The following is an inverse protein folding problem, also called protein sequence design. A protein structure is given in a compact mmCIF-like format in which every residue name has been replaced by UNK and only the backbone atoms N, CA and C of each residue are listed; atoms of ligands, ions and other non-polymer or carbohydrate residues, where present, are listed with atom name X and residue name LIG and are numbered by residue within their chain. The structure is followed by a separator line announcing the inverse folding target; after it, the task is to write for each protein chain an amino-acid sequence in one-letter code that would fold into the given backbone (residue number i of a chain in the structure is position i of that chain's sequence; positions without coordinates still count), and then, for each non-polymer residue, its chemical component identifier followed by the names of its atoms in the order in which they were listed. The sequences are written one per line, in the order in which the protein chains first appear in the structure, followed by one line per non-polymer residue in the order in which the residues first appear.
data_IF_590348558910
#
_entry.id   IF_590348558910
#
_cell.length_a   1.000
_cell.length_b   1.000
_cell.length_c   1.000
_cell.angle_alpha   90.00
_cell.angle_beta   90.00
_cell.angle_gamma   90.00
#
_symmetry.space_group_name_H-M   'P 1'
#
loop_
_entity.id
_entity.type
_entity.pdbx_description
1 polymer ?
#
# COMPACT_ATOMS: atom_id res chain seq x y z
N UNK A 1 6.10 9.48 14.41
CA UNK A 1 7.80 8.80 14.64
C UNK A 1 7.71 9.15 13.04
N UNK A 2 8.98 9.38 12.79
CA UNK A 2 9.18 10.05 11.05
C UNK A 2 9.32 9.00 10.56
N UNK A 3 9.88 7.65 11.14
CA UNK A 3 9.84 6.85 10.28
C UNK A 3 8.48 5.97 10.15
N UNK A 4 7.37 5.85 10.77
CA UNK A 4 6.13 5.69 10.98
C UNK A 4 5.52 5.44 9.59
N UNK A 5 5.28 7.08 8.61
CA UNK A 5 4.60 7.28 7.83
C UNK A 5 5.60 6.33 6.43
N UNK A 6 6.79 5.92 6.52
CA UNK A 6 7.40 5.36 5.56
C UNK A 6 7.19 3.75 5.71
N UNK A 7 7.08 3.65 6.73
CA UNK A 7 6.94 1.97 7.40
C UNK A 7 5.83 1.65 6.55
N UNK A 8 4.62 2.50 7.04
CA UNK A 8 3.55 1.87 6.82
C UNK A 8 3.13 1.70 5.50
N UNK A 9 3.38 3.29 4.63
CA UNK A 9 3.64 3.30 3.41
C UNK A 9 3.75 2.07 2.56
N UNK A 10 4.86 1.97 2.62
CA UNK A 10 5.77 0.42 2.36
C UNK A 10 4.58 -0.67 2.46
N UNK A 11 4.00 -0.88 3.33
CA UNK A 11 3.03 -1.80 3.75
C UNK A 11 1.72 -1.61 3.43
N UNK A 12 1.44 -0.53 3.05
CA UNK A 12 0.45 -0.48 2.21
C UNK A 12 0.37 -0.66 0.22
N UNK A 13 2.23 -0.46 0.02
CA UNK A 13 2.33 -0.41 -1.10
C UNK A 13 1.75 -2.30 -1.88
N UNK A 14 3.11 -2.90 -0.64
CA UNK A 14 2.70 -4.47 -0.35
C UNK A 14 1.39 -4.96 -0.33
N UNK A 15 0.79 -4.77 0.44
CA UNK A 15 -0.77 -4.81 0.63
C UNK A 15 -1.53 -4.63 -0.89
N UNK A 16 -1.42 -3.78 -1.17
CA UNK A 16 -2.22 -3.24 -2.78
C UNK A 16 -1.70 -4.44 -3.54
N UNK A 17 -0.43 -4.18 -3.62
CA UNK A 17 0.26 -4.72 -5.21
C UNK A 17 0.55 -6.56 -5.35
N UNK A 18 0.46 -6.73 -3.96
CA UNK A 18 0.97 -8.27 -3.20
C UNK A 18 -0.48 -9.28 -3.66
N UNK A 19 -1.72 -8.80 -3.66
CA UNK A 19 -3.06 -9.14 -4.12
C UNK A 19 -3.44 -10.48 -4.57
N UNK A 20 -3.21 -10.24 -6.04
CA UNK A 20 -3.70 -11.54 -6.88
C UNK A 20 -2.11 -12.45 -6.93
N UNK A 21 -0.95 -12.11 -6.21
CA UNK A 21 0.20 -13.12 -6.06
C UNK A 21 1.42 -13.06 -7.40
N UNK A 22 0.89 -11.70 -8.10
CA UNK A 22 2.56 -11.09 -9.19
C UNK A 22 2.25 -9.55 -9.21
N UNK A 23 3.40 -9.76 -9.29
CA UNK A 23 3.73 -8.11 -9.08
C UNK A 23 4.26 -7.67 -10.88
N UNK A 24 3.58 -6.68 -10.76
CA UNK A 24 3.92 -6.15 -12.27
C UNK A 24 4.96 -5.42 -11.81
N UNK A 25 5.96 -4.58 -13.45
CA UNK A 25 6.96 -3.97 -13.44
C UNK A 25 6.73 -2.98 -12.86
N UNK A 26 5.73 -2.24 -12.82
CA UNK A 26 5.29 -0.90 -12.54
C UNK A 26 5.20 -0.94 -11.04
N UNK A 27 4.26 -1.92 -10.15
CA UNK A 27 4.47 -2.07 -8.92
C UNK A 27 6.00 -2.46 -8.40
N UNK A 28 6.74 -3.64 -8.83
CA UNK A 28 8.09 -3.17 -8.47
C UNK A 28 8.91 -1.92 -8.51
N UNK A 29 8.87 -1.45 -9.83
CA UNK A 29 9.55 0.22 -9.87
C UNK A 29 8.74 1.00 -8.58
N UNK A 30 8.02 0.82 -8.10
CA UNK A 30 7.32 2.00 -7.16
C UNK A 30 8.01 1.71 -5.76
N UNK A 31 8.23 -0.17 -5.86
CA UNK A 31 8.90 -0.17 -4.40
C UNK A 31 10.47 0.50 -4.32
N UNK A 32 11.10 0.47 -5.73
CA UNK A 32 12.31 0.82 -5.69
C UNK A 32 12.16 2.41 -5.74
N UNK A 33 11.23 3.08 -5.77
CA UNK A 33 11.45 4.30 -5.76
C UNK A 33 10.95 4.92 -4.49
N UNK A 34 10.04 3.92 -3.81
CA UNK A 34 10.21 4.07 -1.89
C UNK A 34 11.38 4.18 -1.44
N UNK A 35 12.81 2.67 -1.95
CA UNK A 35 13.71 2.70 -1.23
C UNK A 35 14.48 4.32 -1.95
N UNK A 36 14.18 5.02 -2.88
CA UNK A 36 14.86 5.91 -3.52
C UNK A 36 14.71 7.29 -1.95
N UNK A 37 13.55 7.66 -2.30
CA UNK A 37 12.50 8.43 -1.17
C UNK A 37 13.15 8.47 0.29
N UNK A 38 13.57 7.43 0.50
CA UNK A 38 13.12 6.78 2.01
C UNK A 38 14.93 6.36 2.67
N UNK A 39 15.61 6.69 1.99
CA UNK A 39 17.19 6.32 2.18
C UNK A 39 18.04 7.56 3.28
N UNK A 40 17.51 8.56 2.99
CA UNK A 40 18.26 9.64 4.14
C UNK A 40 17.76 9.36 5.36
N UNK A 41 16.74 8.18 5.56
CA UNK A 41 15.60 8.69 6.81
C UNK A 41 16.62 6.99 7.93
N UNK A 42 17.96 6.46 7.08
CA UNK A 42 18.38 5.13 7.30
C UNK A 42 19.62 5.64 8.63
N UNK A 43 19.15 6.38 9.07
CA UNK A 43 20.30 6.99 10.44
C UNK A 43 20.42 5.84 11.49
N UNK A 44 19.22 5.50 12.07
CA UNK A 44 19.53 5.04 13.05
C UNK A 44 18.32 3.42 13.36
N UNK A 45 18.43 2.13 14.09
CA UNK A 45 17.88 1.24 14.21
C UNK A 45 16.32 1.72 14.77
N UNK A 46 15.35 0.94 14.73
CA UNK A 46 15.31 -0.48 13.88
C UNK A 46 15.31 0.18 12.00
N UNK A 47 14.90 1.44 11.94
CA UNK A 47 14.60 1.66 10.74
C UNK A 47 15.71 1.28 9.56
N UNK A 48 16.92 1.76 9.66
CA UNK A 48 18.11 1.41 9.09
C UNK A 48 17.94 -0.13 8.72
N UNK A 49 17.93 -0.81 9.63
CA UNK A 49 18.07 -2.74 9.72
C UNK A 49 17.16 -2.67 7.78
N UNK A 50 15.98 -2.58 9.07
CA UNK A 50 14.13 -3.21 8.05
C UNK A 50 14.87 -2.40 6.78
N UNK A 51 15.30 -1.14 6.28
CA UNK A 51 15.47 -0.96 5.36
C UNK A 51 16.45 -1.30 4.19
N UNK A 52 17.71 -1.83 5.25
CA UNK A 52 18.43 -2.30 4.24
C UNK A 52 18.24 -3.82 3.80
N UNK A 53 17.11 -4.90 4.80
CA UNK A 53 16.24 -6.45 4.31
C UNK A 53 15.69 -5.85 3.51
N UNK A 54 14.66 -4.96 3.14
CA UNK A 54 13.96 -5.02 2.35
C UNK A 54 15.25 -4.08 0.98
N UNK A 55 15.79 -3.39 0.63
CA UNK A 55 16.07 -3.30 -0.26
C UNK A 55 17.15 -4.37 -0.69
N UNK A 56 17.63 -5.48 0.13
CA UNK A 56 18.06 -6.47 -0.71
C UNK A 56 17.56 -7.54 -1.62
N UNK A 57 16.21 -7.52 -1.00
CA UNK A 57 15.09 -8.18 -1.76
C UNK A 57 15.16 -7.42 -3.40
N UNK A 58 15.02 -6.54 -2.93
CA UNK A 58 14.52 -5.38 -4.18
C UNK A 58 15.22 -5.54 -5.32
N UNK A 59 17.11 -5.37 -4.87
CA UNK A 59 18.39 -5.15 -5.82
C UNK A 59 18.66 -6.81 -6.68
N UNK A 60 17.49 -7.58 -6.42
CA UNK A 60 17.82 -8.64 -7.36
C UNK A 60 17.18 -8.70 -8.73
N UNK A 61 16.07 -7.57 -9.21
CA UNK A 61 16.12 -7.54 -10.34
C UNK A 61 14.85 -8.32 -10.85
N UNK A 62 14.16 -9.01 -10.31
CA UNK A 62 12.73 -9.24 -9.70
C UNK A 62 12.21 -9.22 -8.59
N UNK A 63 10.81 -9.80 -8.71
CA UNK A 63 10.13 -9.91 -7.51
C UNK A 63 9.57 -11.44 -7.61
N UNK A 64 10.28 -12.37 -7.12
CA UNK A 64 9.22 -13.88 -6.83
C UNK A 64 8.39 -14.14 -6.04
N UNK A 65 7.30 -15.19 -5.99
CA UNK A 65 6.18 -15.23 -4.79
C UNK A 65 7.06 -15.40 -3.45
N UNK A 66 8.34 -15.89 -3.52
CA UNK A 66 9.00 -16.03 -2.23
C UNK A 66 8.95 -14.58 -1.63
N UNK A 67 10.02 -14.10 -2.52
CA UNK A 67 10.45 -12.26 -1.85
C UNK A 67 9.35 -11.52 -1.74
N UNK A 68 8.59 -11.87 -2.24
CA UNK A 68 6.98 -10.86 -1.34
C UNK A 68 7.05 -11.65 -0.30
N UNK A 69 6.69 -13.49 0.29
CA UNK A 69 6.74 -13.50 1.86
C UNK A 69 7.61 -13.24 2.03
N UNK A 70 8.89 -13.02 1.89
CA UNK A 70 10.00 -12.56 2.53
C UNK A 70 9.44 -10.92 2.94
N UNK A 71 9.05 -10.16 1.83
CA UNK A 71 8.86 -8.92 2.41
C UNK A 71 8.03 -9.19 3.78
N UNK A 72 6.55 -9.81 3.51
CA UNK A 72 5.78 -9.83 4.72
C UNK A 72 6.28 -10.05 5.80
N UNK A 73 7.40 -10.73 5.88
CA UNK A 73 8.16 -11.72 7.01
C UNK A 73 8.60 -10.16 7.74
N UNK A 74 9.96 -9.57 7.00
CA UNK A 74 10.25 -8.15 7.26
C UNK A 74 9.65 -7.58 7.77
N UNK A 75 8.11 -6.53 7.05
CA UNK A 75 7.25 -6.04 7.64
C UNK A 75 6.88 -6.75 9.21
N UNK A 76 6.22 -7.75 9.16
CA UNK A 76 5.51 -7.93 10.06
C UNK A 76 6.59 -8.09 11.16
N UNK A 77 8.09 -8.38 11.00
CA UNK A 77 9.09 -8.28 11.88
C UNK A 77 9.13 -6.67 12.97
N UNK A 78 9.07 -5.98 11.54
CA UNK A 78 9.76 -4.23 12.44
C UNK A 78 8.24 -3.85 12.86
N UNK A 79 7.26 -4.18 12.83
CA UNK A 79 5.67 -3.27 12.70
C UNK A 79 5.56 -2.86 14.28
N UNK A 80 6.03 -3.68 15.07
CA UNK A 80 5.61 -3.25 16.59
C UNK A 80 6.45 -1.76 17.44
N UNK A 81 8.26 -1.81 16.24
CA UNK A 81 8.86 -1.15 16.41
C UNK A 81 8.58 0.29 16.00
N UNK A 82 8.42 0.32 14.70
CA UNK A 82 8.36 0.77 13.60
C UNK A 82 6.88 1.78 13.36
N UNK A 83 5.83 1.03 13.68
CA UNK A 83 4.48 1.74 13.82
C UNK A 83 3.48 1.14 14.83
N UNK A 84 2.50 2.36 15.42
CA UNK A 84 1.22 1.97 16.14
C UNK A 84 0.04 1.72 14.82
N UNK A 85 0.03 0.87 14.77
CA UNK A 85 -0.93 0.45 13.63
C UNK A 85 -2.24 0.65 13.60
N UNK A 86 -2.54 0.97 14.82
CA UNK A 86 -4.20 1.64 15.41
C UNK A 86 -4.74 2.73 15.22
N UNK A 87 -3.09 3.87 15.18
CA UNK A 87 -3.56 5.41 15.29
C UNK A 87 -4.14 5.29 13.68
N UNK A 88 -4.96 6.54 13.77
CA UNK A 88 -5.69 7.14 12.54
C UNK A 88 -4.53 7.27 11.46
N UNK A 89 -3.63 7.85 11.59
CA UNK A 89 -2.55 8.39 10.67
C UNK A 89 -2.02 7.10 10.09
N UNK A 90 -1.29 6.00 10.99
CA UNK A 90 -1.10 4.81 10.51
C UNK A 90 -1.78 4.15 9.24
N UNK A 91 -3.45 4.68 9.54
CA UNK A 91 -4.26 3.85 8.50
C UNK A 91 -4.25 4.49 7.36
N UNK A 92 -4.48 6.26 7.91
CA UNK A 92 -4.06 6.85 6.82
C UNK A 92 -2.87 6.62 5.56
N UNK A 93 -1.36 6.34 6.37
CA UNK A 93 -0.62 6.32 5.54
C UNK A 93 -0.03 4.58 4.63
N UNK A 94 -0.93 3.83 5.28
CA UNK A 94 -1.33 2.87 4.77
C UNK A 94 -2.17 3.01 3.17
N UNK A 95 -3.28 3.99 3.74
CA UNK A 95 -4.13 3.51 2.82
C UNK A 95 -3.42 4.29 1.38
N UNK A 96 -3.08 5.51 1.66
CA UNK A 96 -1.39 6.30 1.05
C UNK A 96 -0.53 4.99 -0.34
N UNK A 97 -0.22 4.11 0.65
CA UNK A 97 0.46 3.22 -0.16
C UNK A 97 -0.05 2.02 -0.54
N UNK A 98 -1.76 1.20 -0.02
CA UNK A 98 -2.10 0.83 -1.10
C UNK A 98 -2.98 1.66 -2.46
N UNK A 99 -2.88 2.45 -2.44
CA UNK A 99 -3.42 3.63 -3.62
C UNK A 99 -2.12 3.70 -4.29
N UNK A 100 -0.74 3.82 -4.04
CA UNK A 100 0.17 3.94 -4.90
C UNK A 100 0.55 2.64 -5.54
N UNK A 101 0.38 2.06 -4.96
CA UNK A 101 0.78 0.15 -5.44
C UNK A 101 -0.07 0.13 -6.90
N UNK A 102 -1.72 0.33 -6.55
CA UNK A 102 -3.11 0.03 -7.21
C UNK A 102 -2.94 0.84 -8.49
N UNK A 103 -2.11 2.21 -8.57
CA UNK A 103 -1.81 3.29 -9.27
C UNK A 103 -0.26 2.92 -10.34
N UNK A 104 0.38 1.72 -9.54
CA UNK A 104 1.50 2.16 -10.45
C UNK A 104 2.00 1.19 -11.54
N UNK A 105 0.77 1.08 -12.43
CA UNK A 105 0.96 0.12 -13.56
C UNK A 105 -0.40 0.80 -14.15
N UNK A 106 -1.38 1.80 -13.60
CA UNK A 106 -2.35 2.65 -14.91
C UNK A 106 -3.51 1.37 -15.04
N UNK A 107 -3.44 0.21 -14.48
CA UNK A 107 -4.76 -0.39 -14.54
C UNK A 107 -5.15 -0.70 -13.34
N UNK A 108 -6.76 -0.39 -12.96
CA UNK A 108 -7.20 -0.63 -11.58
C UNK A 108 -8.45 -2.00 -12.20
N UNK A 109 -8.19 -3.08 -11.69
CA UNK A 109 -8.80 -4.17 -12.06
C UNK A 109 -9.81 -4.90 -10.13
N UNK A 110 -10.70 -5.40 -10.86
CA UNK A 110 -11.57 -5.79 -9.53
C UNK A 110 -10.89 -6.63 -8.43
N UNK A 111 -9.47 -6.88 -8.92
CA UNK A 111 -9.00 -7.88 -7.47
C UNK A 111 -8.21 -7.02 -6.51
N UNK A 112 -8.02 -5.86 -7.12
CA UNK A 112 -7.43 -4.82 -6.44
C UNK A 112 -8.11 -4.00 -5.19
N UNK A 113 -9.23 -3.78 -5.95
CA UNK A 113 -10.53 -3.11 -5.56
C UNK A 113 -11.32 -4.03 -4.23
N UNK A 114 -11.35 -5.03 -4.48
CA UNK A 114 -11.41 -6.35 -3.67
C UNK A 114 -11.01 -6.61 -2.45
N UNK A 115 -9.87 -6.33 -2.61
CA UNK A 115 -9.04 -6.21 -1.45
C UNK A 115 -8.77 -5.03 -0.91
N UNK A 116 -8.62 -4.18 -1.36
CA UNK A 116 -8.81 -2.87 -0.52
C UNK A 116 -10.54 -2.62 0.10
N UNK A 117 -11.18 -2.88 -0.15
CA UNK A 117 -12.68 -3.00 0.02
C UNK A 117 -12.50 -3.81 1.47
N UNK A 118 -12.05 -5.17 1.27
CA UNK A 118 -11.56 -5.94 2.37
C UNK A 118 -10.97 -5.99 3.38
N UNK A 119 -10.20 -4.39 3.51
CA UNK A 119 -8.59 -4.11 4.32
C UNK A 119 -9.71 -3.02 4.96
N UNK A 120 -10.59 -2.39 4.35
CA UNK A 120 -11.71 -1.24 4.82
C UNK A 120 -12.66 -1.76 5.79
N UNK A 121 -13.22 -3.06 5.42
CA UNK A 121 -14.23 -3.52 5.86
C UNK A 121 -13.55 -4.43 7.62
N UNK A 122 -12.22 -4.93 7.44
CA UNK A 122 -11.64 -5.29 8.48
C UNK A 122 -11.27 -4.45 9.39
N UNK A 123 -10.87 -3.20 8.94
CA UNK A 123 -10.78 -1.76 9.81
C UNK A 123 -11.73 -1.03 10.10
N UNK A 124 -13.02 -1.46 10.33
CA UNK A 124 -14.59 -0.82 10.85
C UNK A 124 -14.37 0.37 11.86
N UNK A 125 -13.40 -0.20 12.42
CA UNK A 125 -13.15 1.43 13.08
C UNK A 125 -13.09 2.59 13.02
N UNK A 126 -12.21 2.80 11.42
CA UNK A 126 -12.41 3.92 11.06
C UNK A 126 -13.27 4.04 9.65
N UNK A 127 -13.81 3.55 8.99
CA UNK A 127 -15.08 3.83 7.89
C UNK A 127 -16.36 4.84 8.17
N UNK A 128 -16.43 5.13 9.35
CA UNK A 128 -17.21 6.15 9.69
C UNK A 128 -16.43 7.64 9.30
N UNK A 129 -15.07 7.75 9.14
CA UNK A 129 -14.01 9.11 8.91
C UNK A 129 -13.55 8.92 7.33
N UNK A 130 -12.86 10.30 7.11
CA UNK A 130 -12.46 10.52 5.94
C UNK A 130 -11.26 10.02 6.16
N UNK A 131 -10.75 9.55 5.18
CA UNK A 131 -10.76 9.18 3.33
C UNK A 131 -11.42 8.07 3.80
N UNK A 132 -11.47 7.04 4.71
CA UNK A 132 -12.17 5.70 4.61
C UNK A 132 -13.66 5.88 4.17
N UNK A 133 -14.52 6.36 4.87
CA UNK A 133 -15.51 6.59 4.21
C UNK A 133 -16.18 6.92 3.18
N UNK A 134 -15.67 7.87 2.32
CA UNK A 134 -15.81 7.84 0.60
C UNK A 134 -15.26 6.93 0.06
N UNK A 135 -13.84 6.74 0.36
CA UNK A 135 -13.37 5.61 -0.20
C UNK A 135 -13.94 4.20 -0.38
N UNK A 136 -15.19 3.95 1.14
CA UNK A 136 -15.36 2.77 1.06
C UNK A 136 -16.99 2.22 0.05
N UNK A 137 -17.90 3.46 0.41
CA UNK A 137 -18.63 4.23 -0.84
C UNK A 137 -18.54 3.94 -1.93
N UNK A 138 -17.42 4.57 -2.85
CA UNK A 138 -16.52 4.52 -3.65
C UNK A 138 -16.75 2.99 -4.26
N UNK A 139 -15.86 2.39 -3.53
CA UNK A 139 -15.61 1.19 -4.00
C UNK A 139 -16.78 0.14 -3.91
N UNK A 140 -18.00 0.84 -3.28
CA UNK A 140 -18.75 -0.15 -2.53
C UNK A 140 -19.86 -0.26 -4.22
N UNK A 141 -19.94 1.02 -4.95
CA UNK A 141 -20.66 1.26 -5.75
C UNK A 141 -19.88 0.87 -7.04
N UNK A 142 -18.64 1.10 -7.30
CA UNK A 142 -18.06 0.28 -8.46
C UNK A 142 -18.67 -0.79 -8.16
N UNK A 143 -18.31 -1.90 -7.46
CA UNK A 143 -18.42 -3.20 -7.32
C UNK A 143 -19.69 -3.48 -7.26
N UNK A 144 -21.03 -3.01 -7.64
CA UNK A 144 -22.05 -3.45 -7.52
C UNK A 144 -22.70 -4.04 -9.06
N UNK A 145 -21.91 -3.44 -10.12
CA UNK A 145 -22.19 -4.35 -11.67
C UNK A 145 -21.42 -5.58 -11.20
N UNK A 146 -20.36 -6.18 -10.55
CA UNK A 146 -19.52 -7.22 -10.40
C UNK A 146 -17.99 -6.64 -11.47
N UNK A 147 -17.94 -5.68 -12.15
CA UNK A 147 -17.03 -5.37 -13.16
C UNK A 147 -16.29 -3.94 -12.68
N UNK A 148 -15.31 -3.55 -13.05
CA UNK A 148 -14.36 -1.93 -13.07
C UNK A 148 -14.36 -1.85 -14.93
N UNK A 149 -14.99 -0.54 -15.31
CA UNK A 149 -15.34 0.16 -16.02
C UNK A 149 -14.14 1.42 -16.22
N UNK A 150 -13.97 1.82 -17.97
CA UNK A 150 -13.35 2.75 -17.81
C UNK A 150 -13.62 4.33 -17.07
N UNK A 151 -14.97 4.27 -16.93
CA UNK A 151 -15.67 5.47 -16.37
C UNK A 151 -15.36 5.37 -14.75
N UNK A 152 -15.57 4.46 -14.35
CA UNK A 152 -15.52 3.47 -12.46
C UNK A 152 -14.12 4.38 -12.26
N UNK A 153 -12.61 3.22 -13.44
CA UNK A 153 -11.41 3.40 -13.14
C UNK A 153 -11.19 4.93 -13.24
N UNK A 154 -11.83 5.64 -13.51
CA UNK A 154 -10.66 7.15 -13.90
C UNK A 154 -11.42 7.69 -12.98
N UNK A 155 -12.67 7.53 -12.22
CA UNK A 155 -12.90 8.09 -11.03
C UNK A 155 -12.58 7.59 -9.75
N UNK A 156 -12.16 6.06 -9.41
CA UNK A 156 -10.94 5.72 -8.92
C UNK A 156 -10.19 6.27 -8.40
N UNK A 157 -8.96 6.38 -10.13
CA UNK A 157 -8.18 7.42 -10.55
C UNK A 157 -7.82 8.25 -9.38
N UNK A 158 -8.99 9.31 -9.60
CA UNK A 158 -9.08 10.52 -9.40
C UNK A 158 -9.18 11.04 -8.19
N UNK A 159 -9.85 9.75 -7.24
CA UNK A 159 -9.95 9.98 -5.74
C UNK A 159 -8.65 9.77 -5.30
N UNK A 160 -8.08 8.27 -5.98
CA UNK A 160 -6.84 7.54 -5.39
C UNK A 160 -5.88 9.15 -5.40
N UNK A 161 -5.57 9.70 -6.10
CA UNK A 161 -4.80 10.61 -6.55
C UNK A 161 -5.40 11.90 -5.01
N UNK A 162 -6.62 12.15 -4.85
CA UNK A 162 -6.36 12.81 -4.04
C UNK A 162 -6.33 12.28 -2.30
N UNK A 163 -6.62 11.51 -2.17
CA UNK A 163 -6.22 10.24 -0.95
C UNK A 163 -4.57 10.56 -0.81
N UNK A 164 -3.79 10.70 -2.21
CA UNK A 164 -1.93 10.80 -1.88
C UNK A 164 -1.73 11.56 -1.69
N UNK A 165 -2.60 12.92 -1.29
CA UNK A 165 -2.34 14.44 -0.78
C UNK A 165 -2.59 14.72 0.20
N UNK A 166 -3.49 13.77 1.10
CA UNK A 166 -3.65 14.14 2.72
C UNK A 166 -2.46 14.04 3.46
#
# INVERSE_FOLDING_TARGET
MKTQKPFNHLKGIIHGISSDGRITRGEFTEMKLWCQAHQGLCESSPFKEFFAEVKAILDDGTMTAEEIMELKAILKKYETELSVSESKEAKIYFLQGICYGILADEEINKYEITVLKKWLEENDSVLGRSPFKEMYALLTNVMEDGKVDLGEEKVLKEYFLEVLKM
#
